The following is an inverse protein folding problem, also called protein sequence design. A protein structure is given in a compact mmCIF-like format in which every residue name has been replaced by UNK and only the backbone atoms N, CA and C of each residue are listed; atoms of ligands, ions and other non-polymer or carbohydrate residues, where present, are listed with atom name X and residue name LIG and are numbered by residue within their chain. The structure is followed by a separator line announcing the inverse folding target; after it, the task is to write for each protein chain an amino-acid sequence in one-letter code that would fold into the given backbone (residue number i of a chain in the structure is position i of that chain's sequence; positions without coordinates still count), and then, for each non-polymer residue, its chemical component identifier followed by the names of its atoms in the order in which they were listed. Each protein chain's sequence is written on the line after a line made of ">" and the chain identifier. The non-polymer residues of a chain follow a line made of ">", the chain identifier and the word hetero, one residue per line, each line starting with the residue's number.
data_IF_230247641810
#
_entry.id   IF_230247641810
#
_cell.length_a   1.000
_cell.length_b   1.000
_cell.length_c   1.000
_cell.angle_alpha   90.00
_cell.angle_beta   90.00
_cell.angle_gamma   90.00
#
_symmetry.space_group_name_H-M   'P 1'
#
loop_
_entity.id
_entity.type
_entity.pdbx_description
1 polymer ?
#
# COMPACT_ATOMS: atom_id res chain seq x y z
N UNK A 1 -6.43 -3.43 11.27
CA UNK A 1 -7.05 -4.54 10.39
C UNK A 1 -5.73 -4.27 9.20
N UNK A 2 -5.51 -5.98 9.04
CA UNK A 2 -4.28 -5.54 7.70
C UNK A 2 -5.09 -5.81 6.01
N UNK A 3 -4.72 -5.32 5.23
CA UNK A 3 -4.88 -5.29 3.89
C UNK A 3 -3.64 -5.69 3.09
N UNK A 4 -4.08 -7.00 2.62
CA UNK A 4 -2.39 -7.24 2.17
C UNK A 4 -2.59 -7.64 0.75
N UNK A 5 -1.37 -7.41 -0.23
CA UNK A 5 -1.89 -7.27 -1.67
C UNK A 5 -0.63 -8.35 -2.10
N UNK A 6 -0.51 -9.22 -2.83
CA UNK A 6 0.46 -10.08 -3.02
C UNK A 6 -0.22 -10.67 -4.57
N UNK A 7 1.15 -10.18 -5.40
CA UNK A 7 1.19 -11.62 -6.56
C UNK A 7 2.80 -11.39 -7.11
N UNK A 8 3.09 -12.35 -7.87
CA UNK A 8 4.28 -13.07 -8.25
C UNK A 8 4.80 -12.53 -9.60
N UNK A 9 3.82 -11.75 -10.12
CA UNK A 9 4.25 -10.23 -11.64
C UNK A 9 3.99 -9.44 -11.76
N UNK A 10 5.12 -8.72 -12.42
CA UNK A 10 5.06 -7.09 -12.02
C UNK A 10 4.19 -6.55 -12.97
N UNK A 11 3.24 -5.35 -12.80
CA UNK A 11 2.40 -4.82 -13.61
C UNK A 11 1.13 -5.04 -13.50
N UNK A 12 0.95 -6.42 -12.65
CA UNK A 12 -0.69 -6.30 -12.90
C UNK A 12 -1.79 -5.66 -11.74
N UNK A 13 -1.00 -4.56 -11.06
CA UNK A 13 -1.80 -3.51 -10.94
C UNK A 13 -2.16 -3.30 -9.53
N UNK A 14 -0.92 -4.37 -8.42
CA UNK A 14 -1.08 -4.38 -7.07
C UNK A 14 -0.80 -3.08 -6.56
N UNK A 15 -0.14 -2.22 -7.04
CA UNK A 15 0.09 -0.85 -6.30
C UNK A 15 -0.51 0.44 -6.55
N UNK A 16 -1.73 -0.21 -8.06
CA UNK A 16 -2.49 0.39 -8.62
C UNK A 16 -4.03 0.72 -6.99
N UNK A 17 -4.02 -0.57 -6.51
CA UNK A 17 -4.79 -1.42 -6.48
C UNK A 17 -5.35 -0.89 -4.63
N UNK A 18 -3.72 -1.05 -4.15
CA UNK A 18 -3.20 -0.52 -2.77
C UNK A 18 -3.36 1.19 -2.88
N UNK A 19 -3.20 1.70 -3.80
CA UNK A 19 -2.80 3.46 -3.77
C UNK A 19 -4.42 4.02 -3.62
N UNK A 20 -5.62 3.60 -4.58
CA UNK A 20 -6.84 3.77 -5.17
C UNK A 20 -7.57 2.92 -3.16
N UNK A 21 -7.52 1.44 -2.49
CA UNK A 21 -8.03 1.38 -1.14
C UNK A 21 -6.89 2.71 -0.04
N UNK A 22 -6.02 2.91 0.09
CA UNK A 22 -5.38 4.29 0.88
C UNK A 22 -6.49 5.31 0.53
N UNK A 23 -6.69 6.01 -0.26
CA UNK A 23 -7.47 7.43 -0.68
C UNK A 23 -8.64 7.16 -0.61
N UNK A 24 -9.39 5.79 -0.34
CA UNK A 24 -10.73 5.45 -0.63
C UNK A 24 -11.09 5.63 1.11
N UNK A 25 -10.21 5.29 1.81
CA UNK A 25 -10.38 4.53 3.25
C UNK A 25 -10.33 6.07 3.98
N UNK A 26 -9.01 6.75 3.72
CA UNK A 26 -8.70 8.43 4.07
C UNK A 26 -10.06 9.28 3.96
N UNK A 27 -10.30 9.31 2.70
CA UNK A 27 -11.49 10.05 1.98
C UNK A 27 -12.85 9.42 3.13
N UNK A 28 -13.17 7.99 3.85
CA UNK A 28 -14.05 7.92 4.49
C UNK A 28 -13.66 8.02 5.96
N UNK A 29 -12.77 8.77 5.90
CA UNK A 29 -12.41 9.30 7.77
C UNK A 29 -11.57 8.33 8.75
N UNK A 30 -10.81 7.13 7.55
CA UNK A 30 -10.24 6.24 8.39
C UNK A 30 -8.59 6.19 8.23
N UNK A 31 -8.46 5.88 9.32
CA UNK A 31 -6.78 6.29 9.78
C UNK A 31 -5.50 5.05 9.14
N UNK A 32 -4.99 5.37 7.67
CA UNK A 32 -4.29 4.57 7.38
C UNK A 32 -2.86 4.62 7.34
N UNK A 33 -2.38 3.44 7.65
CA UNK A 33 -0.79 3.02 7.70
C UNK A 33 -0.21 2.00 6.50
N UNK A 34 1.06 2.41 5.77
CA UNK A 34 1.21 1.93 4.61
C UNK A 34 2.94 1.57 5.11
N UNK A 35 2.66 0.06 4.52
CA UNK A 35 3.85 -0.66 4.27
C UNK A 35 4.05 -1.12 3.04
N UNK A 36 4.77 -0.39 2.36
CA UNK A 36 5.23 -0.30 1.08
C UNK A 36 6.56 -1.58 1.03
N UNK A 37 6.46 -2.12 0.76
CA UNK A 37 7.44 -3.30 0.80
C UNK A 37 8.31 -3.95 -0.62
N UNK A 38 7.32 -3.32 -1.93
CA UNK A 38 8.18 -3.47 -3.33
C UNK A 38 9.51 -2.70 -3.11
N UNK A 39 10.69 -3.30 -3.37
CA UNK A 39 11.77 -2.07 -3.71
C UNK A 39 11.35 -0.77 -4.56
N UNK A 40 10.31 -0.58 -5.83
CA UNK A 40 10.15 0.32 -5.97
C UNK A 40 9.51 1.43 -5.69
N UNK A 41 8.97 1.44 -4.60
CA UNK A 41 8.14 2.23 -3.44
C UNK A 41 7.33 3.02 -4.25
N UNK A 42 6.79 2.75 -5.65
CA UNK A 42 5.67 3.31 -6.14
C UNK A 42 4.39 3.85 -5.22
N UNK A 43 4.33 3.10 -4.67
CA UNK A 43 2.76 3.42 -3.42
C UNK A 43 3.10 4.27 -3.13
N UNK A 44 4.51 4.33 -2.30
CA UNK A 44 4.69 5.23 -1.00
C UNK A 44 4.81 6.32 -2.08
N UNK A 45 5.58 6.87 -3.16
CA UNK A 45 5.85 8.04 -3.91
C UNK A 45 4.23 8.60 -4.13
N UNK A 46 3.81 7.97 -4.61
CA UNK A 46 2.34 8.31 -5.20
C UNK A 46 1.46 9.18 -4.30
N UNK A 47 1.55 8.50 -2.94
CA UNK A 47 0.20 8.38 -1.37
C UNK A 47 1.49 10.38 -1.40
N UNK A 48 2.70 9.96 -1.41
CA UNK A 48 3.64 11.63 -0.86
C UNK A 48 3.13 12.82 -1.79
N UNK A 49 2.78 12.38 -2.92
CA UNK A 49 2.51 13.60 -4.32
C UNK A 49 0.84 13.23 -4.35
N UNK A 50 0.44 12.93 -3.59
CA UNK A 50 -1.53 13.39 -2.96
C UNK A 50 -1.94 14.45 -2.43
N UNK A 51 -1.97 15.57 -3.16
CA UNK A 51 -2.71 16.30 -1.79
C UNK A 51 -3.65 16.00 -0.45
N UNK A 52 -3.87 16.33 0.79
CA UNK A 52 -4.44 16.12 1.53
C UNK A 52 -4.55 14.75 1.96
N UNK A 53 -3.63 13.93 1.94
CA UNK A 53 -3.43 12.18 2.18
C UNK A 53 -2.61 12.75 3.05
N UNK A 54 -2.72 12.23 3.91
CA UNK A 54 -1.73 12.03 5.70
C UNK A 54 -1.31 10.65 5.98
N UNK A 55 -0.38 10.35 5.95
CA UNK A 55 -0.05 9.04 6.31
C UNK A 55 0.19 8.86 8.03
N UNK A 56 -0.49 7.50 8.32
CA UNK A 56 -0.21 7.75 9.74
C UNK A 56 0.34 6.75 9.97
N UNK A 57 1.61 6.57 10.62
CA UNK A 57 2.15 5.51 10.96
C UNK A 57 1.49 4.44 12.19
N UNK A 58 0.68 5.04 12.37
CA UNK A 58 0.00 4.02 13.56
C UNK A 58 -2.00 4.39 13.85
N UNK A 59 -1.88 3.99 11.61
CA UNK A 59 -3.36 3.97 11.09
C UNK A 59 -4.14 2.81 11.72
N UNK A 60 -4.97 3.03 11.76
CA UNK A 60 -6.02 1.82 12.39
C UNK A 60 -6.00 0.67 11.42
N UNK A 61 -5.85 0.77 9.97
CA UNK A 61 -5.78 0.10 8.70
C UNK A 61 -4.49 -0.32 8.25
N UNK A 62 -4.01 -1.57 8.25
CA UNK A 62 -2.96 -1.40 7.20
C UNK A 62 -2.81 -2.09 5.94
N UNK A 63 -2.22 -0.90 5.22
CA UNK A 63 -2.35 -1.47 3.81
C UNK A 63 -0.51 -1.86 3.45
N UNK A 64 -0.73 -3.22 2.98
CA UNK A 64 0.80 -3.69 2.87
C UNK A 64 0.88 -3.82 1.30
N UNK A 65 2.19 -3.63 0.78
CA UNK A 65 2.19 -4.01 -0.61
C UNK A 65 3.45 -4.56 -0.89
N UNK A 66 3.51 -5.63 -1.49
CA UNK A 66 4.80 -6.60 -1.27
C UNK A 66 5.30 -6.28 -2.46
N UNK A 67 6.62 -7.22 -2.77
CA UNK A 67 7.53 -7.13 -3.79
C UNK A 67 7.21 -8.22 -5.44
N UNK A 68 7.41 -8.25 -6.58
CA UNK A 68 6.31 -8.85 -7.40
C UNK A 68 7.20 -10.18 -7.28
N UNK A 69 7.15 -10.78 -6.29
CA UNK A 69 7.34 -11.95 -5.79
C UNK A 69 7.21 -12.77 -5.06
N UNK A 70 6.67 -14.27 -5.15
CA UNK A 70 6.25 -14.84 -4.36
C UNK A 70 7.06 -15.96 -3.37
N UNK A 71 8.21 -16.03 -3.71
CA UNK A 71 9.31 -17.04 -3.26
C UNK A 71 9.98 -15.66 -2.42
N UNK A 72 9.54 -14.37 -1.98
CA UNK A 72 10.14 -13.22 -1.43
C UNK A 72 10.03 -13.70 0.12
N UNK A 73 11.03 -13.92 1.21
CA UNK A 73 11.02 -14.23 2.61
C UNK A 73 9.93 -13.38 3.96
N UNK A 74 10.28 -11.42 2.66
CA UNK A 74 9.64 -10.58 3.37
C UNK A 74 7.93 -10.67 3.02
N UNK A 75 7.57 -11.59 2.57
CA UNK A 75 5.78 -11.80 1.83
C UNK A 75 5.17 -12.62 2.75
N UNK A 76 5.72 -13.36 3.79
CA UNK A 76 4.99 -14.04 4.92
C UNK A 76 5.61 -13.86 6.05
#
# INVERSE_FOLDING_TARGET
>A
MNLLFVQGKGGVGKSTLAFLFAITLHKAGKSVQIRDLDPQKSLTAWLADTKGFILDPAGEITIINTPPRIDDPHVL
#
